data_IF_763209707981
#
_entry.id   IF_763209707981
#
_cell.length_a   1.000
_cell.length_b   1.000
_cell.length_c   1.000
_cell.angle_alpha   90.00
_cell.angle_beta   90.00
_cell.angle_gamma   90.00
#
_symmetry.space_group_name_H-M   'P 1'
#
loop_
_entity.id
_entity.type
_entity.pdbx_description
1 polymer ?
#
# COMPACT_ATOMS: atom_id res chain seq x y z
N UNK A 1 11.16 10.70 25.18
CA UNK A 1 10.48 10.96 24.93
C UNK A 1 10.79 9.21 23.84
N UNK A 2 9.26 8.74 24.06
CA UNK A 2 9.30 7.05 23.48
C UNK A 2 9.63 7.38 21.80
N UNK A 3 10.02 6.59 20.94
CA UNK A 3 10.00 6.77 19.26
C UNK A 3 8.01 6.10 19.17
N UNK A 4 7.67 6.82 18.75
CA UNK A 4 6.50 6.54 17.70
C UNK A 4 6.83 6.60 16.31
N UNK A 5 6.94 5.29 15.87
CA UNK A 5 7.14 4.94 14.07
C UNK A 5 6.04 5.88 13.40
N UNK A 6 4.74 6.09 13.88
CA UNK A 6 3.72 6.85 13.21
C UNK A 6 3.83 8.52 12.85
N UNK A 7 4.53 8.94 14.03
CA UNK A 7 5.00 10.24 13.77
C UNK A 7 6.20 10.63 13.11
N UNK A 8 7.45 9.73 13.05
CA UNK A 8 8.41 9.64 12.09
C UNK A 8 8.12 9.24 10.70
N UNK A 9 7.03 8.30 10.69
CA UNK A 9 6.48 7.89 8.87
C UNK A 9 5.59 9.14 8.45
N UNK A 10 4.76 9.77 9.23
CA UNK A 10 4.10 10.95 8.68
C UNK A 10 4.99 11.93 7.98
N UNK A 11 6.00 12.19 9.13
CA UNK A 11 6.99 13.37 9.19
C UNK A 11 7.82 13.24 7.92
N UNK A 12 8.28 12.01 7.65
CA UNK A 12 8.84 11.52 6.14
C UNK A 12 7.82 11.69 4.98
N UNK A 13 6.51 11.58 5.21
CA UNK A 13 5.41 11.76 3.94
C UNK A 13 5.30 10.29 3.71
N UNK A 14 5.71 8.97 4.56
CA UNK A 14 5.43 7.73 3.71
C UNK A 14 3.72 7.75 4.16
N UNK A 15 3.09 7.88 5.10
CA UNK A 15 2.15 7.56 6.00
C UNK A 15 1.24 8.85 5.18
N UNK A 16 0.27 9.49 4.65
CA UNK A 16 -1.21 10.11 4.96
C UNK A 16 -2.18 10.11 5.23
N UNK A 17 -2.89 11.28 6.61
CA UNK A 17 -3.93 11.09 6.66
C UNK A 17 -5.27 11.77 5.72
N UNK A 18 -6.24 10.64 5.91
CA UNK A 18 -6.73 9.68 6.71
C UNK A 18 -6.01 8.20 6.21
N UNK A 19 -5.71 7.69 7.15
CA UNK A 19 -5.21 5.98 6.79
C UNK A 19 -6.55 4.96 8.00
N UNK A 20 -6.30 4.24 7.47
CA UNK A 20 -7.25 3.09 7.92
C UNK A 20 -6.78 2.99 9.21
N UNK A 21 -7.30 2.67 10.45
CA UNK A 21 -7.08 2.31 11.80
C UNK A 21 -6.13 1.07 11.94
N UNK A 22 -6.36 -0.39 11.06
CA UNK A 22 -5.40 -1.40 11.31
C UNK A 22 -4.02 -1.10 10.30
N UNK A 23 -4.23 -0.24 9.60
CA UNK A 23 -3.11 -0.27 9.04
C UNK A 23 -1.80 0.84 9.73
N UNK A 24 -3.08 1.78 10.07
CA UNK A 24 -1.85 2.86 11.51
C UNK A 24 -1.03 1.75 12.55
N UNK A 25 -2.22 0.57 13.05
CA UNK A 25 -1.66 -0.38 14.22
C UNK A 25 -0.50 -1.28 13.97
N UNK A 26 -0.50 -1.34 12.34
CA UNK A 26 0.37 -2.19 11.72
C UNK A 26 1.69 -1.38 11.72
N UNK A 27 1.49 -0.01 11.60
CA UNK A 27 2.88 1.01 11.88
C UNK A 27 3.29 0.71 13.37
N UNK A 28 2.60 1.03 13.98
CA UNK A 28 2.60 1.54 15.40
C UNK A 28 3.64 -0.19 16.10
N UNK A 29 3.88 -0.71 15.13
CA UNK A 29 4.91 -2.06 15.99
C UNK A 29 6.17 -1.72 15.43
N UNK A 30 6.51 -0.93 14.47
CA UNK A 30 7.66 -1.07 13.61
C UNK A 30 9.16 -0.63 14.62
N UNK A 31 10.50 -1.24 14.36
CA UNK A 31 11.35 -0.94 14.85
C UNK A 31 11.88 0.52 14.35
N UNK A 32 12.89 1.47 14.86
CA UNK A 32 13.91 2.42 14.33
C UNK A 32 14.37 2.00 13.19
N UNK A 33 15.04 1.30 12.80
CA UNK A 33 15.89 0.48 11.57
C UNK A 33 14.68 0.17 10.79
N UNK A 34 13.76 -0.36 10.77
CA UNK A 34 12.51 -0.65 10.21
C UNK A 34 11.71 0.50 9.55
N UNK A 35 11.56 1.76 10.51
CA UNK A 35 11.06 2.93 10.12
C UNK A 35 11.98 3.44 9.12
N UNK A 36 13.60 3.61 9.60
CA UNK A 36 14.42 4.17 8.32
C UNK A 36 14.79 3.88 7.29
N UNK A 37 14.23 2.20 7.11
CA UNK A 37 14.63 1.24 6.15
C UNK A 37 13.46 2.07 4.92
N UNK A 38 12.19 2.01 5.60
CA UNK A 38 11.01 2.39 4.75
C UNK A 38 11.39 3.58 4.20
N UNK A 39 11.75 4.79 5.20
CA UNK A 39 12.06 6.41 4.91
C UNK A 39 13.28 5.73 3.46
N UNK A 40 14.13 5.18 3.67
CA UNK A 40 15.34 5.25 2.79
C UNK A 40 14.82 4.71 1.49
N UNK A 41 13.77 3.77 1.49
CA UNK A 41 13.22 2.67 0.04
C UNK A 41 12.57 3.84 -0.50
N UNK A 42 11.58 4.65 0.33
CA UNK A 42 11.13 6.18 0.27
C UNK A 42 11.65 7.38 -1.01
N UNK A 43 13.21 7.44 -0.39
CA UNK A 43 13.82 8.66 -1.62
C UNK A 43 14.91 7.40 -2.44
N UNK A 44 14.79 6.28 -2.82
CA UNK A 44 15.66 5.55 -3.59
C UNK A 44 14.57 5.15 -4.63
N UNK A 45 13.19 4.96 -4.24
CA UNK A 45 12.38 3.94 -5.23
C UNK A 45 12.25 4.96 -6.81
N UNK A 46 12.19 6.10 -6.74
CA UNK A 46 12.09 6.82 -7.77
C UNK A 46 13.61 6.92 -8.89
N UNK A 47 15.00 6.58 -8.13
CA UNK A 47 15.22 6.15 -9.08
C UNK A 47 16.02 4.78 -9.72
N UNK A 48 15.15 4.14 -9.18
CA UNK A 48 15.62 2.32 -9.06
C UNK A 48 14.55 2.10 -10.46
N UNK A 49 13.26 2.25 -9.62
CA UNK A 49 11.87 2.15 -10.79
C UNK A 49 11.22 2.99 -11.47
N UNK A 50 12.13 4.20 -11.90
CA UNK A 50 11.28 5.25 -12.99
C UNK A 50 9.80 4.89 -13.02
N UNK A 51 9.58 3.64 -14.21
CA UNK A 51 8.08 3.26 -14.38
C UNK A 51 7.13 2.75 -13.74
N UNK A 52 7.76 2.46 -11.99
CA UNK A 52 6.21 2.02 -11.44
C UNK A 52 6.21 3.86 -10.72
N UNK A 53 7.04 4.78 -10.80
CA UNK A 53 6.59 5.85 -10.49
C UNK A 53 5.62 6.69 -11.86
N UNK A 54 6.21 6.39 -12.73
CA UNK A 54 5.41 6.95 -13.93
C UNK A 54 4.05 6.29 -14.30
N UNK A 55 4.06 4.86 -13.91
CA UNK A 55 2.16 4.62 -13.58
C UNK A 55 1.44 4.80 -12.32
N UNK A 56 2.27 5.66 -11.42
CA UNK A 56 1.06 6.62 -10.26
C UNK A 56 0.78 7.15 -10.78
N UNK A 57 -0.78 8.02 -10.53
CA UNK A 57 -1.57 8.80 -11.45
C UNK A 57 -1.35 10.13 -10.89
N UNK A 58 -0.09 9.92 -9.76
CA UNK A 58 0.33 11.39 -9.32
C UNK A 58 1.94 11.43 -9.35
N UNK A 59 2.44 11.96 -10.36
CA UNK A 59 3.97 11.56 -11.38
C UNK A 59 4.91 12.20 -10.27
N UNK A 60 5.47 11.26 -9.26
CA UNK A 60 6.50 11.89 -8.01
C UNK A 60 5.95 11.83 -6.92
N UNK A 61 4.69 11.69 -6.80
CA UNK A 61 4.30 11.56 -5.44
C UNK A 61 4.08 10.06 -5.06
N UNK A 62 4.42 9.34 -3.44
CA UNK A 62 3.71 8.72 -3.35
C UNK A 62 2.32 8.17 -3.30
N UNK A 63 1.91 6.60 -4.21
CA UNK A 63 0.63 7.01 -4.39
C UNK A 63 -0.64 6.71 -2.87
N UNK A 64 -1.27 7.46 -2.85
CA UNK A 64 -2.57 7.52 -1.92
C UNK A 64 -3.48 6.47 -2.34
N UNK A 65 -3.13 5.87 -1.46
CA UNK A 65 -4.07 4.40 -1.78
C UNK A 65 -5.42 4.80 -1.27
N UNK A 66 -6.46 5.35 -2.67
CA UNK A 66 -7.59 5.41 -2.65
C UNK A 66 -8.02 3.89 -1.68
N UNK A 67 -8.96 3.37 -0.88
CA UNK A 67 -9.77 2.61 -0.69
C UNK A 67 -11.13 2.78 -1.44
N UNK A 68 -10.81 1.90 -2.85
CA UNK A 68 -12.30 1.89 -3.29
C UNK A 68 -13.11 1.21 -2.40
N UNK A 69 -13.56 1.30 -1.88
CA UNK A 69 -15.10 0.65 -1.35
C UNK A 69 -15.62 -0.31 -2.27
N UNK A 70 -15.68 -1.02 -2.74
CA UNK A 70 -16.71 -1.44 -3.70
C UNK A 70 -17.87 -2.26 -2.84
N UNK A 71 -18.40 -1.18 -2.35
CA UNK A 71 -19.79 -1.43 -1.87
C UNK A 71 -20.73 -2.73 -2.56
N UNK A 72 -20.88 -3.42 -2.14
CA UNK A 72 -21.79 -4.80 -2.64
C UNK A 72 -22.59 -4.33 -3.56
N UNK A 73 -22.54 -4.16 -4.89
CA UNK A 73 -23.56 -4.12 -5.78
C UNK A 73 -23.10 -5.57 -6.87
N UNK A 74 -23.39 -6.07 -6.74
CA UNK A 74 -23.18 -7.51 -7.76
C UNK A 74 -24.33 -7.39 -8.95
N UNK A 75 -23.98 -7.87 -9.96
CA UNK A 75 -23.82 -7.10 -11.16
C UNK A 75 -24.64 -6.60 -12.18
N UNK A 76 -24.08 -6.02 -13.36
CA UNK A 76 -24.81 -6.22 -14.62
C UNK A 76 -23.75 -5.33 -15.81
N UNK A 77 -22.73 -6.48 -16.34
CA UNK A 77 -22.82 -6.44 -17.72
C UNK A 77 -21.82 -7.04 -17.95
N UNK A 78 -20.58 -8.15 -18.07
CA UNK A 78 -20.29 -8.62 -19.27
C UNK A 78 -18.78 -7.82 -19.55
N UNK A 79 -18.05 -8.74 -18.34
CA UNK A 79 -16.35 -8.93 -18.63
C UNK A 79 -16.15 -10.05 -18.13
N UNK A 80 -15.50 -10.85 -18.68
CA UNK A 80 -15.26 -12.21 -18.21
C UNK A 80 -13.44 -12.22 -17.22
N UNK A 81 -14.26 -12.49 -16.39
CA UNK A 81 -12.85 -12.30 -15.10
C UNK A 81 -12.84 -14.16 -15.21
N UNK A 82 -11.65 -14.58 -16.01
CA UNK A 82 -11.30 -15.99 -15.63
C UNK A 82 -10.44 -16.64 -14.40
N UNK A 83 -10.95 -15.85 -13.27
CA UNK A 83 -10.55 -17.12 -12.04
C UNK A 83 -11.34 -18.05 -11.57
N UNK A 84 -11.31 -18.40 -12.69
CA UNK A 84 -12.06 -19.88 -12.63
C UNK A 84 -10.62 -21.22 -12.59
N UNK A 85 -9.29 -20.42 -12.73
CA UNK A 85 -8.63 -21.62 -13.13
C UNK A 85 -7.75 -21.82 -11.87
N UNK A 86 -7.74 -21.55 -10.43
CA UNK A 86 -7.48 -22.19 -9.43
C UNK A 86 -8.19 -22.99 -8.65
N UNK A 87 -8.95 -24.06 -9.03
CA UNK A 87 -9.88 -24.72 -8.24
C UNK A 87 -9.68 -25.74 -8.58
N UNK A 88 -8.88 -26.98 -8.22
CA UNK A 88 -8.59 -28.46 -8.16
C UNK A 88 -7.03 -28.70 -8.01
N UNK A 89 -6.44 -29.54 -6.97
CA UNK A 89 -6.91 -30.87 -7.16
C UNK A 89 -6.37 -31.47 -5.75
N UNK A 90 -8.03 -31.44 -5.37
CA UNK A 90 -7.84 -32.57 -3.79
C UNK A 90 -8.62 -33.28 -4.45
N UNK A 91 -7.65 -34.52 -4.82
CA UNK A 91 -8.74 -35.78 -4.42
C UNK A 91 -7.72 -37.44 -4.53
N UNK A 92 -8.36 -37.44 -3.54
CA UNK A 92 -7.00 -38.85 -3.06
C UNK A 92 -7.07 -39.22 -1.53
#
# INVERSE_FOLDING_TARGET
MAFDPREALRDAGVLSDPIAAEVEEAFATLTHEEVDLLISLKSRLPAVLPEVLARSPQAGEWATPEVVAHVDEAPSIGGSCMCGAWSGSGSG
#
